data_IF_552410319591
#
_entry.id   IF_552410319591
#
_cell.length_a   1.000
_cell.length_b   1.000
_cell.length_c   1.000
_cell.angle_alpha   90.00
_cell.angle_beta   90.00
_cell.angle_gamma   90.00
#
_symmetry.space_group_name_H-M   'P 1'
#
loop_
_entity.id
_entity.type
_entity.pdbx_description
1 polymer ?
#
# COMPACT_ATOMS: atom_id res chain seq x y z
N UNK A 1 0.53 -20.38 25.83
CA UNK A 1 1.51 -20.21 24.36
C UNK A 1 0.68 -19.82 23.63
N UNK A 2 -0.20 -18.51 23.08
CA UNK A 2 0.63 -17.74 22.40
C UNK A 2 0.22 -17.50 21.34
N UNK A 3 -0.95 -16.44 21.42
CA UNK A 3 -1.32 -15.42 20.60
C UNK A 3 -2.82 -16.09 19.58
N UNK A 4 -3.71 -15.60 19.56
CA UNK A 4 -4.53 -15.94 18.07
C UNK A 4 -3.99 -14.39 17.26
N UNK A 5 -3.22 -14.84 16.12
CA UNK A 5 -3.12 -14.04 15.30
C UNK A 5 -3.97 -13.53 14.36
N UNK A 6 -5.01 -12.57 14.67
CA UNK A 6 -6.36 -12.34 13.79
C UNK A 6 -6.29 -12.10 12.51
N UNK A 7 -6.06 -13.36 11.86
CA UNK A 7 -6.72 -13.62 10.54
C UNK A 7 -7.93 -12.68 9.84
N UNK A 8 -7.28 -11.18 9.62
CA UNK A 8 -8.34 -10.68 9.09
C UNK A 8 -8.46 -10.68 7.95
N UNK A 9 -9.75 -11.27 7.07
CA UNK A 9 -9.90 -11.94 5.68
C UNK A 9 -9.30 -10.64 4.89
N UNK A 10 -8.14 -10.67 4.13
CA UNK A 10 -7.44 -9.62 3.54
C UNK A 10 -8.02 -9.62 2.25
N UNK A 11 -9.34 -8.84 1.94
CA UNK A 11 -10.13 -8.56 1.26
C UNK A 11 -9.43 -8.36 -0.08
N UNK A 12 -8.75 -9.17 -1.52
CA UNK A 12 -8.36 -9.74 -2.29
C UNK A 12 -7.52 -8.15 -3.22
N UNK A 13 -8.58 -7.36 -2.63
CA UNK A 13 -8.10 -5.98 -4.28
C UNK A 13 -8.44 -4.48 -2.99
N UNK A 14 -7.85 -4.71 -2.03
CA UNK A 14 -7.98 -3.51 -1.43
C UNK A 14 -6.36 -2.70 -1.05
N UNK A 15 -6.51 -1.56 -1.52
CA UNK A 15 -5.52 -0.24 -1.44
C UNK A 15 -4.43 -0.99 -0.71
N UNK A 16 -4.19 -1.04 0.80
CA UNK A 16 -3.83 -1.54 1.43
C UNK A 16 -3.00 -2.40 1.29
N UNK A 17 -3.36 -3.29 0.34
CA UNK A 17 -2.64 -4.60 0.07
C UNK A 17 -1.60 -4.46 -1.27
N UNK A 18 -1.84 -3.43 -1.87
CA UNK A 18 -1.22 -2.84 -2.91
C UNK A 18 0.02 -2.29 -2.29
N UNK A 19 -0.01 -1.12 -1.37
CA UNK A 19 0.64 -0.70 -0.81
C UNK A 19 1.49 -1.75 0.54
N UNK A 20 0.91 -2.76 0.55
CA UNK A 20 1.89 -3.69 1.54
C UNK A 20 1.80 -3.27 3.46
N UNK A 21 1.15 -2.36 3.20
CA UNK A 21 0.47 -1.77 4.81
C UNK A 21 -0.23 -2.56 5.10
N UNK A 22 -0.90 -2.58 6.60
CA UNK A 22 -1.95 -3.22 7.71
C UNK A 22 -2.97 -2.06 7.57
N UNK A 23 -4.62 -2.84 7.54
CA UNK A 23 -5.45 -2.34 7.26
C UNK A 23 -5.83 -1.23 8.26
N UNK A 24 -5.87 0.23 7.97
CA UNK A 24 -5.97 1.47 9.03
C UNK A 24 -4.43 2.09 9.41
N UNK A 25 -3.43 1.85 8.49
CA UNK A 25 -2.06 2.08 8.62
C UNK A 25 -2.33 4.08 8.45
N UNK A 26 -1.55 4.37 9.52
CA UNK A 26 -0.86 5.86 9.01
C UNK A 26 -1.00 6.63 7.96
N UNK A 27 -1.00 7.76 7.76
CA UNK A 27 -0.60 8.20 6.80
C UNK A 27 0.61 8.47 6.70
N UNK A 28 1.81 8.12 7.52
CA UNK A 28 3.23 7.71 7.86
C UNK A 28 3.87 6.66 7.21
N UNK A 29 2.67 5.62 7.43
CA UNK A 29 3.43 3.64 7.30
C UNK A 29 2.65 3.99 5.54
N UNK A 30 1.57 4.64 5.30
CA UNK A 30 0.97 4.68 3.49
C UNK A 30 2.48 5.41 2.75
N UNK A 31 2.48 7.06 3.03
CA UNK A 31 3.87 7.70 2.26
C UNK A 31 4.79 6.49 2.62
N UNK A 32 5.37 5.94 3.88
CA UNK A 32 6.84 5.21 3.51
C UNK A 32 6.87 3.93 2.73
N UNK A 33 5.38 3.61 2.61
CA UNK A 33 5.20 1.71 1.83
C UNK A 33 5.20 2.40 -0.03
N UNK A 34 4.76 3.44 0.18
CA UNK A 34 4.36 4.02 -1.38
C UNK A 34 5.60 4.07 -1.74
N UNK A 35 6.57 4.92 -1.25
CA UNK A 35 7.96 6.31 -1.49
C UNK A 35 9.28 4.29 -1.79
N UNK A 36 9.23 3.30 -0.65
CA UNK A 36 9.31 2.21 -1.08
C UNK A 36 9.40 1.33 -2.74
N UNK A 37 8.19 1.43 -2.44
CA UNK A 37 7.24 0.72 -3.62
C UNK A 37 7.52 1.39 -4.90
N UNK A 38 7.56 2.96 -4.73
CA UNK A 38 7.96 3.42 -6.09
C UNK A 38 9.33 3.63 -6.65
N UNK A 39 10.30 3.29 -5.30
CA UNK A 39 11.82 3.61 -5.76
C UNK A 39 11.61 2.12 -6.25
N UNK A 40 11.26 1.18 -6.04
CA UNK A 40 11.38 -0.41 -6.44
C UNK A 40 11.05 -0.68 -7.95
N UNK A 41 10.00 0.19 -7.94
CA UNK A 41 8.93 -0.04 -9.35
C UNK A 41 9.05 1.00 -10.63
N UNK A 42 9.99 1.31 -10.11
CA UNK A 42 10.38 2.73 -10.44
C UNK A 42 10.83 2.80 -12.10
N UNK A 43 9.95 3.27 -13.47
CA UNK A 43 10.07 3.38 -14.78
C UNK A 43 12.14 3.66 -15.18
N UNK A 44 12.53 4.50 -14.48
CA UNK A 44 13.55 5.12 -14.83
C UNK A 44 14.76 4.01 -14.69
N UNK A 45 14.58 3.33 -13.21
CA UNK A 45 15.23 2.25 -13.17
C UNK A 45 14.85 0.62 -13.69
N UNK A 46 14.10 0.97 -14.58
CA UNK A 46 13.75 -0.20 -15.40
C UNK A 46 12.45 -1.44 -14.30
N UNK A 47 11.68 -0.29 -13.62
CA UNK A 47 10.47 -0.97 -13.38
C UNK A 47 9.00 -1.32 -14.01
N UNK A 48 7.99 -1.86 -13.32
CA UNK A 48 7.43 -2.16 -14.13
C UNK A 48 6.38 -0.57 -13.74
N UNK A 49 5.91 0.31 -15.08
CA UNK A 49 5.07 1.17 -15.04
C UNK A 49 3.47 0.95 -14.76
N UNK A 50 3.14 -0.60 -14.89
CA UNK A 50 2.11 -1.02 -14.65
C UNK A 50 1.85 -0.77 -12.68
N UNK A 51 2.50 -1.64 -12.32
CA UNK A 51 2.67 -1.97 -10.80
C UNK A 51 2.89 -0.06 -9.91
N UNK A 52 3.77 0.63 -10.50
CA UNK A 52 3.58 1.93 -10.35
C UNK A 52 2.47 2.41 -10.11
N UNK A 53 1.28 2.65 -11.04
CA UNK A 53 -0.14 3.07 -11.48
C UNK A 53 -0.59 2.38 -10.45
N UNK A 54 -0.77 1.26 -10.48
CA UNK A 54 -1.29 0.81 -9.28
C UNK A 54 -0.67 1.07 -7.68
N UNK A 55 0.09 0.87 -7.56
CA UNK A 55 0.57 1.70 -5.97
C UNK A 55 0.53 3.03 -6.04
N UNK A 56 0.44 3.81 -7.33
CA UNK A 56 -0.27 5.58 -6.84
C UNK A 56 -1.29 5.66 -6.47
N UNK A 57 -2.64 4.50 -7.56
CA UNK A 57 -3.71 4.86 -7.28
C UNK A 57 -4.52 4.36 -6.04
N UNK A 58 -3.79 3.68 -4.70
CA UNK A 58 -3.48 2.70 -3.67
C UNK A 58 -3.40 3.73 -2.74
N UNK A 59 -2.44 4.79 -3.10
CA UNK A 59 -1.97 5.83 -1.82
C UNK A 59 -3.05 6.63 -2.43
N UNK A 60 -3.02 7.48 -3.59
CA UNK A 60 -4.65 8.15 -3.59
C UNK A 60 -5.56 8.20 -2.77
N UNK A 61 -5.83 6.87 -3.15
CA UNK A 61 -7.14 6.12 -2.68
C UNK A 61 -7.51 6.23 -1.27
N UNK A 62 -6.15 6.21 -0.40
CA UNK A 62 -5.97 6.34 0.91
C UNK A 62 -5.95 7.08 1.54
N UNK A 63 -5.53 7.91 1.13
CA UNK A 63 -5.07 9.56 1.58
C UNK A 63 -6.14 10.34 1.26
N UNK A 64 -7.15 10.06 0.12
CA UNK A 64 -8.27 10.91 0.00
C UNK A 64 -8.71 10.32 0.94
N UNK A 65 -9.69 9.14 1.26
CA UNK A 65 -10.25 8.46 2.57
C UNK A 65 -9.99 8.91 3.69
N UNK A 66 -9.16 9.62 3.94
CA UNK A 66 -8.79 10.07 5.31
C UNK A 66 -8.68 11.38 5.18
N UNK A 67 -8.81 12.29 4.66
CA UNK A 67 -9.01 13.36 4.35
C UNK A 67 -10.52 14.14 4.23
N UNK A 68 -11.33 12.92 4.17
CA UNK A 68 -12.95 13.11 3.98
C UNK A 68 -13.44 13.15 5.81
#
# INVERSE_FOLDING_TARGET
DGEPGKETPVEPFGPWKVLGVSFGASDEEVRVAFKRLALIHHPDKGGNQDAFVEIRQAFEELTERRER
#
